data_IF_024146336534
#
_entry.id   IF_024146336534
#
_cell.length_a   1.000
_cell.length_b   1.000
_cell.length_c   1.000
_cell.angle_alpha   90.00
_cell.angle_beta   90.00
_cell.angle_gamma   90.00
#
_symmetry.space_group_name_H-M   'P 1'
#
loop_
_entity.id
_entity.type
_entity.pdbx_description
1 polymer ?
#
# COMPACT_ATOMS: atom_id res chain seq x y z
N UNK A 1 -46.54 -3.83 19.67
CA UNK A 1 -47.55 -2.92 20.21
C UNK A 1 -47.69 -3.00 21.63
N UNK A 2 -46.56 -2.63 22.57
CA UNK A 2 -46.57 -2.60 23.74
C UNK A 2 -47.61 -1.06 24.33
N UNK A 3 -48.41 -1.45 24.99
CA UNK A 3 -49.52 -0.40 25.51
C UNK A 3 -48.66 0.04 27.04
N UNK A 4 -47.74 0.42 27.79
CA UNK A 4 -47.34 0.83 29.00
C UNK A 4 -48.46 0.79 30.03
N UNK A 5 -47.79 -0.61 30.97
CA UNK A 5 -48.86 -0.60 31.77
C UNK A 5 -49.13 0.67 32.42
N UNK A 6 -50.27 0.94 32.24
CA UNK A 6 -51.44 1.92 33.22
C UNK A 6 -50.57 1.78 35.07
N UNK A 7 -49.49 3.05 35.38
CA UNK A 7 -48.92 2.29 36.74
C UNK A 7 -49.95 3.33 37.85
N UNK A 8 -50.84 2.77 38.24
CA UNK A 8 -51.97 3.24 39.23
C UNK A 8 -51.16 3.92 39.89
N UNK A 9 -52.13 5.38 39.97
CA UNK A 9 -51.43 6.38 41.07
C UNK A 9 -52.06 5.60 42.52
N UNK A 10 -50.94 6.04 43.39
CA UNK A 10 -51.01 5.47 44.87
C UNK A 10 -52.09 6.04 45.57
N UNK A 11 -52.63 6.81 45.18
CA UNK A 11 -54.19 7.56 45.63
C UNK A 11 -55.27 6.16 45.41
N UNK A 12 -55.23 5.72 43.81
CA UNK A 12 -55.96 4.52 42.96
C UNK A 12 -55.74 3.44 43.87
N UNK A 13 -54.16 3.42 44.03
CA UNK A 13 -54.05 1.92 44.90
C UNK A 13 -54.49 2.26 46.33
N UNK A 14 -54.49 3.14 47.09
CA UNK A 14 -55.11 2.88 48.24
C UNK A 14 -56.95 3.04 48.22
N UNK A 15 -57.63 3.67 47.60
CA UNK A 15 -58.90 3.41 47.18
C UNK A 15 -59.19 1.84 46.91
N UNK A 16 -58.44 1.25 46.22
CA UNK A 16 -58.79 -0.14 45.77
C UNK A 16 -58.42 -1.33 47.12
N UNK A 17 -57.13 -0.97 47.98
CA UNK A 17 -57.41 -1.24 49.18
C UNK A 17 -58.36 -1.30 50.02
N UNK A 18 -58.95 -0.15 50.38
CA UNK A 18 -59.84 0.31 51.45
C UNK A 18 -61.08 -0.36 50.66
N UNK A 19 -61.55 -0.65 49.60
CA UNK A 19 -62.53 -0.82 49.08
C UNK A 19 -62.64 -2.35 49.16
N UNK A 20 -61.46 -2.94 49.27
CA UNK A 20 -61.16 -4.96 49.50
C UNK A 20 -61.19 -4.89 50.89
N UNK A 21 -61.09 -4.22 51.88
CA UNK A 21 -61.00 -4.23 53.07
C UNK A 21 -62.60 -3.91 53.49
N UNK A 22 -62.80 -3.25 53.26
CA UNK A 22 -64.47 -2.75 53.37
C UNK A 22 -65.56 -3.96 53.10
N UNK A 23 -64.86 -4.46 52.26
CA UNK A 23 -65.83 -5.64 51.56
C UNK A 23 -65.75 -6.86 52.30
N UNK A 24 -64.06 -7.34 53.11
CA UNK A 24 -63.94 -8.39 53.64
C UNK A 24 -64.62 -8.02 55.74
N UNK A 25 -64.38 -6.79 56.08
CA UNK A 25 -65.42 -6.55 57.14
C UNK A 25 -66.70 -6.82 57.30
N UNK A 26 -67.28 -6.77 55.90
CA UNK A 26 -68.81 -7.10 55.53
C UNK A 26 -69.19 -8.19 56.18
N UNK A 27 -68.57 -9.42 56.32
CA UNK A 27 -69.20 -10.40 56.20
C UNK A 27 -68.63 -10.69 57.82
N UNK A 28 -67.54 -10.65 58.58
CA UNK A 28 -67.48 -10.20 60.33
C UNK A 28 -68.96 -9.76 60.62
N UNK A 29 -69.04 -8.20 60.08
CA UNK A 29 -70.44 -7.08 60.93
C UNK A 29 -71.47 -7.98 60.62
N UNK A 30 -71.53 -8.60 59.48
CA UNK A 30 -72.94 -9.19 59.91
C UNK A 30 -73.26 -10.55 60.34
N UNK A 31 -72.02 -11.35 60.53
CA UNK A 31 -71.57 -12.47 61.50
C UNK A 31 -72.19 -12.15 62.68
N UNK A 32 -71.25 -10.96 63.70
CA UNK A 32 -71.55 -10.26 64.83
C UNK A 32 -72.62 -9.89 64.84
N UNK A 33 -73.20 -9.06 63.96
CA UNK A 33 -74.45 -8.43 64.85
C UNK A 33 -75.36 -9.63 65.22
N UNK A 34 -75.83 -11.03 63.79
CA UNK A 34 -76.39 -12.37 64.20
C UNK A 34 -76.18 -13.01 65.59
N UNK A 35 -74.96 -13.19 65.85
CA UNK A 35 -75.21 -14.00 66.93
C UNK A 35 -74.89 -13.08 68.37
N UNK A 36 -74.30 -12.33 67.67
CA UNK A 36 -75.35 -10.77 69.38
C UNK A 36 -76.97 -10.85 69.55
N UNK A 37 -77.40 -10.65 68.41
CA UNK A 37 -79.22 -10.54 68.24
C UNK A 37 -79.69 -11.68 68.41
N UNK A 38 -79.27 -13.40 68.73
CA UNK A 38 -80.15 -14.79 68.71
C UNK A 38 -80.55 -14.75 69.89
N UNK A 39 -81.96 -14.81 69.72
CA UNK A 39 -82.89 -14.97 71.24
C UNK A 39 -83.52 -16.28 70.34
N UNK A 40 -83.45 -16.30 69.64
CA UNK A 40 -84.45 -17.84 69.30
C UNK A 40 -83.67 -19.15 68.68
N UNK A 41 -84.10 -20.37 68.98
CA UNK A 41 -83.29 -21.89 68.20
C UNK A 41 -83.19 -21.22 66.81
N UNK A 42 -83.85 -21.11 65.91
CA UNK A 42 -84.47 -20.75 64.74
C UNK A 42 -82.79 -19.74 64.58
N UNK A 43 -82.67 -18.32 65.06
CA UNK A 43 -81.96 -17.48 65.06
C UNK A 43 -80.50 -18.63 65.27
N UNK A 44 -80.28 -18.63 66.18
CA UNK A 44 -78.94 -19.81 66.79
C UNK A 44 -78.76 -20.53 65.19
N UNK A 45 -79.69 -21.25 64.66
CA UNK A 45 -78.95 -21.81 63.19
C UNK A 45 -78.65 -21.31 62.54
N UNK A 46 -79.24 -19.73 62.37
CA UNK A 46 -79.19 -18.80 61.24
C UNK A 46 -77.55 -18.49 61.52
N UNK A 47 -77.30 -18.81 62.25
CA UNK A 47 -76.27 -17.39 62.97
C UNK A 47 -75.05 -18.36 62.68
N UNK A 48 -75.41 -19.82 62.50
CA UNK A 48 -74.55 -21.04 62.31
C UNK A 48 -74.11 -21.26 60.67
N UNK A 49 -75.11 -20.96 59.90
CA UNK A 49 -74.98 -20.95 58.90
C UNK A 49 -74.15 -19.68 58.33
N UNK A 50 -74.18 -18.71 58.95
CA UNK A 50 -73.40 -17.24 58.54
C UNK A 50 -71.70 -17.85 58.92
N UNK A 51 -71.55 -18.69 60.39
CA UNK A 51 -70.72 -18.22 60.96
C UNK A 51 -70.24 -19.67 59.24
N UNK A 52 -70.25 -20.61 59.26
CA UNK A 52 -70.10 -21.91 58.21
C UNK A 52 -69.54 -21.08 56.82
N UNK A 53 -70.87 -19.90 56.18
CA UNK A 53 -70.63 -19.26 54.96
C UNK A 53 -69.05 -18.61 55.23
N UNK A 54 -69.14 -17.32 56.34
CA UNK A 54 -67.82 -16.86 56.61
C UNK A 54 -66.42 -17.27 56.52
N UNK A 55 -66.35 -18.56 57.30
CA UNK A 55 -65.10 -19.62 57.31
C UNK A 55 -64.68 -20.23 55.64
N UNK A 56 -66.15 -20.40 55.02
CA UNK A 56 -65.78 -20.55 53.68
C UNK A 56 -65.27 -19.57 52.68
N UNK A 57 -65.69 -17.96 53.20
CA UNK A 57 -64.92 -17.08 52.51
C UNK A 57 -63.52 -16.74 52.89
N UNK A 58 -63.36 -17.00 54.23
CA UNK A 58 -61.69 -17.14 54.45
C UNK A 58 -61.04 -17.98 53.76
N UNK A 59 -61.79 -19.63 54.07
CA UNK A 59 -60.93 -20.71 53.03
C UNK A 59 -60.89 -20.31 51.86
N UNK A 60 -61.46 -19.76 51.16
CA UNK A 60 -61.27 -19.13 49.46
C UNK A 60 -60.26 -18.02 49.50
N UNK A 61 -60.42 -17.11 50.59
CA UNK A 61 -59.38 -15.55 50.45
C UNK A 61 -57.66 -16.40 50.64
N UNK A 62 -57.11 -17.43 51.67
CA UNK A 62 -56.62 -18.05 51.56
C UNK A 62 -56.10 -18.86 50.65
N UNK A 63 -56.79 -19.30 49.94
CA UNK A 63 -56.48 -20.33 48.61
C UNK A 63 -56.09 -18.66 47.33
N UNK A 64 -56.81 -18.25 47.42
CA UNK A 64 -56.28 -16.76 46.59
C UNK A 64 -55.38 -16.56 46.48
N UNK A 65 -54.85 -16.16 47.80
CA UNK A 65 -53.87 -15.26 48.53
C UNK A 65 -52.50 -16.82 47.86
N UNK A 66 -52.89 -17.57 48.25
CA UNK A 66 -51.80 -18.77 47.76
C UNK A 66 -51.34 -18.86 46.44
N UNK A 67 -52.44 -18.65 45.75
CA UNK A 67 -51.93 -18.98 43.90
C UNK A 67 -51.75 -17.77 43.22
N UNK A 68 -52.22 -16.25 43.85
CA UNK A 68 -51.55 -15.31 43.22
C UNK A 68 -50.02 -15.12 44.13
N UNK A 69 -49.55 -15.49 45.16
CA UNK A 69 -48.40 -15.57 45.45
C UNK A 69 -47.18 -16.23 45.06
N UNK A 70 -47.85 -18.27 44.42
CA UNK A 70 -47.65 -18.86 43.40
C UNK A 70 -47.11 -18.15 42.12
N UNK A 71 -48.40 -17.61 41.53
CA UNK A 71 -48.49 -16.46 39.98
C UNK A 71 -46.80 -15.28 40.27
N UNK A 72 -46.72 -14.33 41.44
CA UNK A 72 -46.21 -13.96 41.48
C UNK A 72 -44.74 -14.60 41.78
N UNK A 73 -44.51 -15.51 41.93
CA UNK A 73 -42.67 -16.02 41.97
C UNK A 73 -42.59 -16.31 40.72
N UNK A 74 -43.37 -17.05 40.12
CA UNK A 74 -43.32 -17.82 38.67
C UNK A 74 -42.49 -16.40 37.75
N UNK A 75 -44.00 -15.27 38.00
CA UNK A 75 -43.52 -14.05 37.41
C UNK A 75 -42.44 -13.50 37.32
N UNK A 76 -41.78 -13.88 38.84
CA UNK A 76 -39.90 -12.95 39.33
C UNK A 76 -39.43 -13.97 38.78
N UNK A 77 -39.54 -14.69 38.71
CA UNK A 77 -38.90 -16.06 37.81
C UNK A 77 -38.45 -16.30 36.69
N UNK A 78 -39.24 -15.47 36.05
CA UNK A 78 -39.00 -15.25 34.65
C UNK A 78 -38.76 -14.17 34.03
N UNK A 79 -39.29 -13.11 34.99
CA UNK A 79 -38.20 -11.75 34.60
C UNK A 79 -37.14 -11.46 34.75
N UNK A 80 -36.43 -12.71 35.69
CA UNK A 80 -35.25 -12.36 35.85
C UNK A 80 -34.52 -13.41 34.79
N UNK A 81 -35.03 -14.33 34.75
CA UNK A 81 -34.72 -14.90 33.12
C UNK A 81 -34.66 -14.35 32.15
N UNK A 82 -35.75 -13.72 31.78
CA UNK A 82 -35.58 -12.67 30.33
C UNK A 82 -34.54 -11.94 30.52
N UNK A 83 -34.29 -11.05 31.46
CA UNK A 83 -33.27 -10.07 31.94
C UNK A 83 -32.09 -10.75 31.42
N UNK A 84 -31.49 -11.54 31.91
CA UNK A 84 -30.60 -12.54 31.75
C UNK A 84 -30.65 -12.90 30.65
N UNK A 85 -31.41 -13.29 29.68
CA UNK A 85 -31.33 -12.85 28.35
C UNK A 85 -31.48 -12.13 27.46
N UNK A 86 -31.77 -11.38 28.19
CA UNK A 86 -31.63 -9.45 27.05
C UNK A 86 -30.08 -9.18 27.50
N UNK A 87 -29.41 -9.35 29.12
CA UNK A 87 -28.00 -8.88 29.21
C UNK A 87 -27.26 -10.07 28.34
N UNK A 88 -27.35 -10.98 28.11
CA UNK A 88 -26.96 -12.00 26.93
C UNK A 88 -26.33 -11.23 26.03
N UNK A 89 -27.19 -10.79 25.35
CA UNK A 89 -27.38 -10.47 23.87
C UNK A 89 -27.41 -9.22 23.96
N UNK A 90 -27.25 -8.34 24.43
CA UNK A 90 -26.40 -6.56 24.77
C UNK A 90 -24.66 -7.54 24.54
N UNK A 91 -24.47 -7.61 25.35
CA UNK A 91 -23.29 -8.48 25.52
C UNK A 91 -22.59 -9.08 23.81
N UNK A 92 -23.45 -9.97 23.51
CA UNK A 92 -23.19 -10.55 21.89
C UNK A 92 -23.29 -9.53 20.93
N UNK A 93 -24.15 -8.53 21.28
CA UNK A 93 -24.39 -7.21 20.29
C UNK A 93 -23.02 -6.81 19.70
N UNK A 94 -22.43 -5.90 21.36
CA UNK A 94 -21.40 -5.30 21.86
C UNK A 94 -20.10 -6.29 20.92
N UNK A 95 -20.26 -7.20 21.55
CA UNK A 95 -18.97 -8.32 20.99
C UNK A 95 -18.66 -7.81 19.14
N UNK A 96 -20.37 -8.42 18.56
CA UNK A 96 -20.38 -8.25 17.46
C UNK A 96 -19.92 -6.98 16.86
N UNK A 97 -19.88 -5.81 17.12
CA UNK A 97 -19.89 -4.39 17.06
C UNK A 97 -18.19 -4.35 17.00
N UNK A 98 -17.65 -4.74 18.26
CA UNK A 98 -16.31 -4.78 17.95
C UNK A 98 -15.99 -5.48 17.20
N UNK A 99 -16.03 -6.34 16.68
CA UNK A 99 -15.80 -7.57 15.71
C UNK A 99 -15.54 -7.12 14.27
N UNK A 100 -16.55 -6.20 14.11
CA UNK A 100 -16.96 -6.03 12.87
C UNK A 100 -16.28 -4.45 12.69
N UNK A 101 -15.91 -3.48 13.72
CA UNK A 101 -14.85 -2.56 13.63
C UNK A 101 -13.38 -3.16 13.27
N UNK A 102 -13.04 -4.35 13.76
CA UNK A 102 -11.73 -5.03 13.74
C UNK A 102 -11.75 -5.00 12.19
N UNK A 103 -12.55 -6.25 11.80
CA UNK A 103 -12.90 -6.35 10.35
C UNK A 103 -12.70 -5.06 9.07
N UNK A 104 -13.12 -3.84 9.97
CA UNK A 104 -13.08 -2.80 8.58
C UNK A 104 -12.11 -2.24 8.47
N UNK A 105 -11.29 -2.10 10.02
CA UNK A 105 -9.95 -1.33 10.31
C UNK A 105 -8.72 -2.80 9.62
N UNK A 106 -9.18 -3.68 9.22
CA UNK A 106 -8.18 -4.94 8.58
C UNK A 106 -8.25 -4.66 6.85
N UNK A 107 -9.73 -4.58 6.70
CA UNK A 107 -10.17 -4.37 4.97
C UNK A 107 -9.30 -2.65 4.67
N UNK A 108 -9.04 -1.82 5.72
CA UNK A 108 -8.55 -0.42 4.90
C UNK A 108 -7.25 -0.49 5.20
N UNK A 109 -6.83 -1.52 5.91
CA UNK A 109 -5.31 -1.74 5.53
C UNK A 109 -4.76 -2.32 4.21
N UNK A 110 -5.50 -3.16 4.20
CA UNK A 110 -5.33 -4.30 3.27
C UNK A 110 -5.55 -3.35 1.75
N UNK A 111 -6.22 -2.90 1.73
CA UNK A 111 -6.98 -1.77 0.97
C UNK A 111 -5.43 -0.55 0.30
N UNK A 112 -4.81 -0.46 1.71
CA UNK A 112 -4.00 0.24 1.36
C UNK A 112 -2.77 -0.20 0.96
N UNK A 113 -2.30 -1.35 1.36
CA UNK A 113 -1.27 -2.45 0.70
C UNK A 113 -1.34 -2.55 -0.39
N UNK A 114 -2.70 -3.06 -0.63
CA UNK A 114 -2.91 -3.17 -2.00
C UNK A 114 -2.81 -2.18 -3.06
N UNK A 115 -2.81 -0.64 -2.53
CA UNK A 115 -2.50 0.25 -3.27
C UNK A 115 -0.97 1.06 -3.29
N UNK A 116 -0.79 0.14 -2.42
CA UNK A 116 1.28 0.10 -2.21
C UNK A 116 1.73 -0.34 -3.45
N UNK A 117 1.43 -2.11 -3.09
CA UNK A 117 1.51 -2.74 -4.25
C UNK A 117 1.49 -2.58 -5.64
N UNK A 118 0.38 -2.17 -5.50
CA UNK A 118 0.05 -1.57 -7.15
C UNK A 118 0.73 -0.56 -7.87
N UNK A 119 1.29 0.51 -6.43
CA UNK A 119 2.60 1.62 -7.08
C UNK A 119 3.81 1.21 -7.16
N UNK A 120 4.47 -0.57 -6.34
CA UNK A 120 5.38 -0.88 -6.35
C UNK A 120 5.94 -1.29 -7.83
N UNK A 121 4.24 -2.21 -8.52
CA UNK A 121 4.18 -2.76 -9.66
C UNK A 121 4.70 -2.12 -10.81
N UNK A 122 4.35 -0.85 -10.50
CA UNK A 122 5.01 0.25 -11.70
C UNK A 122 6.46 0.51 -11.76
N UNK A 123 7.40 0.23 -11.36
CA UNK A 123 8.83 0.52 -11.03
C UNK A 123 9.37 -1.12 -11.56
N UNK A 124 10.56 -1.14 -12.11
CA UNK A 124 11.28 -2.45 -12.62
C UNK A 124 11.49 -3.57 -11.00
N UNK A 125 11.73 -4.64 -11.20
CA UNK A 125 12.14 -6.00 -10.78
C UNK A 125 13.64 -5.21 -9.91
N UNK A 126 13.23 -5.96 -8.34
CA UNK A 126 14.81 -5.45 -8.11
C UNK A 126 15.89 -6.04 -8.45
N UNK A 127 15.77 -6.85 -9.24
CA UNK A 127 16.56 -7.68 -9.55
C UNK A 127 16.99 -7.48 -11.07
N UNK A 128 16.07 -7.01 -11.84
CA UNK A 128 16.16 -6.40 -13.05
C UNK A 128 16.71 -5.03 -13.09
N UNK A 129 17.11 -4.15 -11.62
CA UNK A 129 17.60 -3.09 -11.36
C UNK A 129 18.70 -3.35 -11.07
N UNK A 130 19.66 -4.28 -10.44
CA UNK A 130 20.47 -4.64 -10.59
C UNK A 130 21.27 -5.35 -11.16
N UNK A 131 21.10 -6.08 -12.51
CA UNK A 131 21.51 -6.67 -13.79
C UNK A 131 21.78 -5.24 -14.76
N UNK A 132 21.32 -4.67 -14.70
CA UNK A 132 21.56 -2.92 -15.33
C UNK A 132 22.64 -2.10 -14.15
N UNK A 133 22.67 -2.66 -13.29
CA UNK A 133 23.30 -1.68 -12.19
C UNK A 133 25.16 -2.73 -12.90
N UNK A 134 24.71 -4.22 -12.61
CA UNK A 134 26.49 -5.05 -12.64
C UNK A 134 26.74 -4.91 -14.35
N UNK A 135 25.89 -4.49 -15.51
CA UNK A 135 26.32 -4.27 -16.81
C UNK A 135 26.74 -3.09 -17.06
N UNK A 136 26.18 -2.01 -16.47
CA UNK A 136 26.48 -0.63 -16.45
C UNK A 136 28.23 -0.36 -15.41
N UNK A 137 28.30 -1.20 -14.32
CA UNK A 137 29.61 -1.72 -13.70
C UNK A 137 30.54 -1.90 -14.82
N UNK A 138 30.67 -3.66 -15.19
CA UNK A 138 31.34 -3.86 -16.51
C UNK A 138 31.33 -2.97 -17.82
N UNK A 139 30.55 -1.98 -18.13
CA UNK A 139 30.69 -1.44 -19.17
C UNK A 139 32.15 -0.30 -18.78
N UNK A 140 31.74 0.24 -17.28
CA UNK A 140 32.71 1.31 -16.61
C UNK A 140 34.23 0.84 -16.72
N UNK A 141 34.21 -0.74 -16.11
CA UNK A 141 35.13 -1.11 -15.92
C UNK A 141 36.11 -1.54 -17.24
N UNK A 142 35.38 -2.01 -18.49
CA UNK A 142 35.90 -1.76 -19.46
C UNK A 142 36.27 0.10 -20.60
N UNK A 143 35.63 0.51 -20.27
CA UNK A 143 36.16 2.05 -20.32
C UNK A 143 37.03 2.00 -19.35
N UNK A 144 37.36 2.47 -18.34
CA UNK A 144 38.73 2.50 -17.65
C UNK A 144 40.15 1.45 -18.40
N UNK A 145 39.52 0.36 -18.33
CA UNK A 145 40.49 -0.61 -19.35
C UNK A 145 41.27 -0.10 -20.52
N UNK A 146 40.32 0.23 -21.44
CA UNK A 146 40.26 0.93 -23.01
C UNK A 146 41.12 1.78 -23.20
N UNK A 147 40.50 3.12 -21.93
CA UNK A 147 41.28 4.39 -21.26
C UNK A 147 42.70 3.98 -20.93
N UNK A 148 42.92 3.01 -20.23
CA UNK A 148 44.22 2.90 -19.63
C UNK A 148 45.26 2.15 -20.81
N UNK A 149 44.78 1.44 -21.49
CA UNK A 149 45.12 0.74 -22.85
C UNK A 149 45.64 2.39 -23.72
N UNK A 150 44.28 2.57 -24.22
CA UNK A 150 45.08 3.75 -25.41
C UNK A 150 46.17 5.07 -24.52
N UNK A 151 46.05 5.16 -23.15
CA UNK A 151 47.02 6.05 -22.69
C UNK A 151 48.39 5.28 -22.69
N UNK A 152 48.75 4.52 -22.61
CA UNK A 152 49.71 3.65 -22.65
C UNK A 152 50.35 3.31 -24.23
N UNK A 153 49.34 3.27 -24.64
CA UNK A 153 49.69 3.07 -26.78
C UNK A 153 50.34 4.17 -27.07
N UNK A 154 49.64 5.83 -26.72
CA UNK A 154 49.82 7.02 -26.89
C UNK A 154 51.34 7.43 -26.11
N UNK A 155 51.76 7.14 -25.11
CA UNK A 155 52.81 6.93 -24.57
C UNK A 155 53.93 6.64 -25.15
N UNK A 156 53.79 5.56 -25.12
CA UNK A 156 54.56 4.66 -26.03
C UNK A 156 55.12 5.11 -27.86
N UNK A 157 53.68 5.92 -28.58
CA UNK A 157 54.05 6.28 -29.51
C UNK A 157 54.61 7.96 -29.68
N UNK A 158 54.41 8.60 -28.26
CA UNK A 158 55.26 10.00 -28.16
C UNK A 158 56.76 9.30 -28.44
N UNK A 159 57.11 8.36 -27.16
CA UNK A 159 58.43 7.70 -27.21
C UNK A 159 59.15 7.47 -28.46
N UNK A 160 58.58 6.82 -29.38
CA UNK A 160 58.85 6.12 -30.85
C UNK A 160 59.02 7.55 -31.63
N UNK A 161 58.66 8.37 -31.72
CA UNK A 161 58.10 10.00 -32.53
C UNK A 161 59.55 10.53 -31.70
N UNK A 162 59.56 10.63 -30.77
CA UNK A 162 60.96 11.26 -29.90
C UNK A 162 62.04 10.61 -30.34
N UNK A 163 62.48 9.37 -30.65
CA UNK A 163 63.20 8.31 -31.50
C UNK A 163 63.69 8.74 -32.79
N UNK A 164 62.56 8.80 -33.41
CA UNK A 164 63.07 9.17 -34.98
C UNK A 164 63.29 10.36 -35.45
N UNK A 165 62.73 11.75 -34.38
CA UNK A 165 63.45 13.29 -34.31
C UNK A 165 64.39 13.27 -34.36
N UNK A 166 64.53 12.27 -32.91
CA UNK A 166 66.47 12.36 -32.48
C UNK A 166 67.08 11.57 -33.82
N UNK A 167 66.76 10.42 -33.94
CA UNK A 167 67.48 9.75 -35.34
C UNK A 167 67.49 10.81 -37.05
N UNK A 168 66.84 11.98 -36.92
CA UNK A 168 66.10 12.61 -38.02
C UNK A 168 67.00 13.79 -37.67
N UNK A 169 67.46 14.12 -36.49
CA UNK A 169 68.12 15.24 -36.00
C UNK A 169 70.03 15.23 -36.19
N UNK A 170 70.24 13.36 -35.74
CA UNK A 170 71.54 13.48 -36.20
C UNK A 170 71.73 12.56 -37.39
N UNK A 171 70.89 12.55 -38.24
CA UNK A 171 71.31 12.31 -40.19
C UNK A 171 70.81 13.67 -40.38
N UNK A 172 70.75 14.44 -39.98
CA UNK A 172 70.73 16.08 -40.46
C UNK A 172 72.44 16.38 -39.88
N UNK A 173 72.59 16.07 -39.08
CA UNK A 173 73.98 16.27 -38.53
C UNK A 173 75.06 15.80 -39.21
N UNK A 174 74.96 14.21 -39.48
CA UNK A 174 76.07 13.63 -40.31
C UNK A 174 75.81 14.20 -41.42
N UNK A 175 74.49 14.56 -42.34
CA UNK A 175 74.90 14.81 -43.68
C UNK A 175 74.98 16.45 -43.98
N UNK A 176 74.98 17.11 -42.82
CA UNK A 176 75.65 18.35 -42.46
C UNK A 176 77.29 18.34 -42.43
N UNK A 177 77.65 17.77 -41.64
CA UNK A 177 78.72 17.39 -41.41
C UNK A 177 79.88 16.94 -42.68
N UNK A 178 78.91 15.88 -43.64
CA UNK A 178 79.21 15.51 -45.11
C UNK A 178 79.41 16.35 -45.90
N UNK A 179 78.14 17.30 -45.89
CA UNK A 179 78.21 18.49 -46.69
C UNK A 179 79.59 19.59 -46.34
N UNK A 180 79.61 20.00 -45.21
CA UNK A 180 80.49 20.53 -44.91
C UNK A 180 82.28 20.36 -45.22
N UNK A 181 82.24 19.02 -45.29
CA UNK A 181 83.42 17.88 -45.95
C UNK A 181 83.57 18.22 -46.67
N UNK A 182 82.69 17.63 -47.70
CA UNK A 182 82.20 18.15 -49.22
C UNK A 182 82.53 18.72 -49.66
N UNK A 183 82.56 20.50 -48.78
CA UNK A 183 83.12 21.41 -48.86
C UNK A 183 84.21 22.49 -48.88
N UNK A 184 85.41 21.23 -47.51
CA UNK A 184 86.06 21.42 -47.71
C UNK A 184 86.96 20.55 -48.69
N UNK A 185 86.67 19.52 -49.06
CA UNK A 185 87.07 18.61 -50.25
C UNK A 185 86.76 19.67 -51.95
N UNK A 186 86.01 20.57 -52.00
CA UNK A 186 85.58 21.02 -53.29
C UNK A 186 86.80 22.02 -52.77
N UNK A 187 86.64 23.03 -51.79
CA UNK A 187 87.60 24.15 -51.70
C UNK A 187 89.27 23.60 -51.96
N UNK A 188 89.65 22.45 -51.41
CA UNK A 188 90.86 21.83 -51.60
C UNK A 188 91.62 21.65 -53.36
N UNK A 189 90.28 20.74 -53.75
CA UNK A 189 90.55 21.05 -54.69
C UNK A 189 90.49 22.36 -56.43
N UNK A 190 89.24 23.16 -55.31
CA UNK A 190 89.53 24.32 -56.50
C UNK A 190 91.03 25.38 -56.14
N UNK A 191 91.54 24.75 -54.75
CA UNK A 191 93.10 25.45 -54.47
C UNK A 191 94.03 24.92 -55.52
N UNK A 192 93.50 23.77 -56.06
CA UNK A 192 93.98 22.53 -56.80
C UNK A 192 94.16 23.17 -58.45
N UNK A 193 92.81 23.46 -58.67
CA UNK A 193 92.49 23.84 -60.19
C UNK A 193 92.12 25.52 -60.31
N UNK A 194 93.49 25.61 -60.16
CA UNK A 194 93.29 27.00 -61.03
C UNK A 194 94.36 27.63 -62.10
N UNK A 195 92.77 27.07 -63.31
CA UNK A 195 93.18 27.39 -64.73
C UNK A 195 91.96 27.41 -65.45
N UNK A 196 91.09 28.39 -66.28
CA UNK A 196 90.11 27.89 -67.39
C UNK A 196 88.96 27.17 -67.12
N UNK A 197 87.61 27.42 -67.12
CA UNK A 197 87.06 28.79 -68.35
C UNK A 197 85.85 29.25 -67.92
N UNK A 198 84.58 29.56 -67.61
CA UNK A 198 83.67 30.63 -68.00
C UNK A 198 82.58 29.53 -69.07
N UNK A 199 81.14 29.63 -68.53
CA UNK A 199 80.15 30.16 -69.11
C UNK A 199 78.62 29.10 -69.85
N UNK A 200 77.41 29.48 -69.11
CA UNK A 200 75.76 29.49 -69.46
C UNK A 200 75.40 28.41 -69.77
N UNK A 201 74.63 29.08 -68.54
CA UNK A 201 73.20 29.45 -68.12
C UNK A 201 72.02 28.26 -69.45
N UNK A 202 70.81 27.71 -68.85
CA UNK A 202 69.79 28.28 -67.90
C UNK A 202 68.52 27.19 -68.15
N UNK A 203 67.28 26.94 -67.24
CA UNK A 203 66.31 27.28 -67.57
C UNK A 203 65.48 25.65 -68.01
N UNK A 204 64.92 25.07 -67.20
CA UNK A 204 63.26 25.29 -66.72
C UNK A 204 62.57 23.96 -67.58
N UNK A 205 62.00 23.60 -66.61
CA UNK A 205 60.40 22.85 -66.85
C UNK A 205 60.12 21.77 -68.11
N UNK A 206 59.95 20.56 -66.99
CA UNK A 206 58.58 20.10 -67.50
C UNK A 206 57.70 19.13 -68.50
N UNK A 207 58.07 17.70 -68.63
CA UNK A 207 56.72 16.61 -69.17
C UNK A 207 57.34 15.60 -68.94
N UNK A 208 56.28 14.42 -68.61
CA UNK A 208 54.95 14.59 -68.95
C UNK A 208 54.34 13.50 -67.74
N UNK A 209 53.26 13.26 -67.11
CA UNK A 209 52.33 11.90 -67.04
C UNK A 209 52.81 10.46 -66.14
N UNK A 210 52.19 10.13 -65.16
CA UNK A 210 50.37 9.66 -65.61
C UNK A 210 50.27 8.63 -64.08
N UNK A 211 49.18 8.77 -63.32
CA UNK A 211 47.96 8.24 -63.26
C UNK A 211 47.38 8.26 -61.95
N UNK A 212 46.27 7.59 -61.89
CA UNK A 212 46.14 7.18 -60.31
C UNK A 212 44.45 7.58 -59.67
N UNK A 213 43.51 7.64 -60.18
CA UNK A 213 42.03 7.94 -59.19
C UNK A 213 42.07 6.93 -57.75
N UNK A 214 41.24 7.76 -57.01
CA UNK A 214 40.22 7.02 -55.84
C UNK A 214 39.94 7.90 -54.72
N UNK A 215 38.78 8.87 -54.88
CA UNK A 215 37.44 8.44 -54.77
C UNK A 215 37.52 7.62 -53.44
N UNK A 216 37.05 7.87 -52.28
CA UNK A 216 35.61 8.61 -52.25
C UNK A 216 35.43 9.09 -50.25
N UNK A 217 34.54 9.83 -50.05
CA UNK A 217 33.71 9.94 -48.69
C UNK A 217 32.96 11.34 -49.12
N UNK A 218 31.49 11.47 -48.61
CA UNK A 218 30.37 10.59 -48.80
C UNK A 218 29.24 11.59 -49.12
N UNK A 219 28.69 11.09 -50.48
CA UNK A 219 27.25 11.13 -50.91
C UNK A 219 26.51 11.11 -49.37
N UNK A 220 26.52 12.15 -48.72
CA UNK A 220 24.75 12.25 -48.12
C UNK A 220 23.46 12.68 -49.29
N UNK A 221 22.72 11.25 -49.16
CA UNK A 221 21.57 11.31 -49.79
C UNK A 221 21.10 12.68 -49.45
N UNK A 222 20.37 13.44 -50.67
CA UNK A 222 19.29 14.74 -49.74
C UNK A 222 18.29 14.51 -49.97
N UNK A 223 17.61 13.12 -49.93
CA UNK A 223 16.22 12.87 -49.95
C UNK A 223 16.03 11.88 -49.11
N UNK A 224 17.16 11.26 -47.78
CA UNK A 224 16.70 10.60 -46.77
C UNK A 224 16.11 11.03 -45.94
N UNK A 225 15.14 10.34 -45.57
CA UNK A 225 13.69 10.49 -45.08
C UNK A 225 14.12 10.12 -43.38
N UNK A 226 14.11 11.68 -42.81
CA UNK A 226 14.40 11.84 -41.43
C UNK A 226 14.08 10.73 -40.71
N UNK A 227 15.09 10.20 -39.35
CA UNK A 227 15.14 9.26 -38.68
C UNK A 227 13.90 9.93 -36.91
N UNK A 228 13.01 8.91 -36.99
CA UNK A 228 12.25 9.49 -36.08
C UNK A 228 11.93 8.29 -35.18
N UNK A 229 12.62 8.53 -33.96
CA UNK A 229 12.73 7.32 -33.04
C UNK A 229 10.92 6.92 -32.37
N UNK A 230 10.45 5.62 -32.63
CA UNK A 230 9.33 5.07 -32.10
C UNK A 230 8.85 5.61 -30.74
N UNK A 231 8.03 6.32 -30.75
CA UNK A 231 7.14 6.59 -29.21
C UNK A 231 6.74 5.12 -29.27
N UNK A 232 6.72 4.15 -28.27
CA UNK A 232 6.15 2.79 -28.10
C UNK A 232 4.65 3.24 -28.15
N UNK A 233 3.93 2.96 -28.92
CA UNK A 233 2.42 3.03 -28.56
C UNK A 233 1.75 2.37 -27.47
N UNK A 234 1.28 2.56 -26.28
CA UNK A 234 0.63 1.85 -25.14
C UNK A 234 -0.25 1.09 -25.76
N UNK A 235 -0.29 -0.02 -25.91
CA UNK A 235 -1.22 -1.35 -25.98
C UNK A 235 -2.07 -1.22 -25.19
N UNK A 236 -2.85 -0.69 -25.11
CA UNK A 236 -4.45 -1.05 -24.60
C UNK A 236 -5.22 -2.32 -24.37
N UNK A 237 -4.51 -3.14 -23.68
CA UNK A 237 -4.54 -4.74 -23.34
C UNK A 237 -6.46 -4.33 -22.88
N UNK A 238 -7.66 -4.40 -22.97
CA UNK A 238 -8.92 -4.62 -22.48
C UNK A 238 -8.83 -6.01 -22.58
N UNK A 239 -8.50 -6.88 -21.12
CA UNK A 239 -9.25 -7.97 -20.69
C UNK A 239 -10.27 -7.14 -19.69
N UNK A 240 -11.73 -7.72 -20.45
CA UNK A 240 -11.99 -9.13 -20.54
C UNK A 240 -12.83 -10.01 -19.16
N UNK A 241 -14.07 -9.15 -19.16
CA UNK A 241 -15.12 -9.71 -18.21
C UNK A 241 -15.64 -10.98 -18.23
N UNK A 242 -15.08 -12.04 -17.18
CA UNK A 242 -15.89 -13.26 -16.96
C UNK A 242 -16.32 -13.20 -16.12
N UNK A 243 -17.49 -13.47 -16.47
CA UNK A 243 -18.95 -13.84 -15.15
C UNK A 243 -18.79 -15.38 -14.90
N UNK A 244 -18.49 -16.01 -13.34
CA UNK A 244 -19.02 -17.04 -13.16
C UNK A 244 -19.27 -16.88 -11.72
#
# INVERSE_FOLDING_TARGET
MNQPLHQLTGIEEDAIIQHRLAIDEKGWKQLSKRVFNSHSLEDNQSALLELHKFKLQMDRSHLVDAAIQSQSTEAHLERERMNSACSSIIQQNNQLVYDLHQAQLDRQRKMEYDSLAAEIFNYPSRQDSQRSIDALQSSIDDLHHTKHSQRNTFSNRALTFAEILDACERLRGDVGAEAEEGRRRALVEMELEGETGERGETGEAAEAAETGHLAEKSNLDPNAAAFEPAISKKVDLEEGEENE
#
